data_IF_747393281875
#
_entry.id   IF_747393281875
#
_cell.length_a   1.000
_cell.length_b   1.000
_cell.length_c   1.000
_cell.angle_alpha   90.00
_cell.angle_beta   90.00
_cell.angle_gamma   90.00
#
_symmetry.space_group_name_H-M   'P 1'
#
loop_
_entity.id
_entity.type
_entity.pdbx_description
1 polymer ?
#
# COMPACT_ATOMS: atom_id res chain seq x y z
N UNK A 1 17.46 33.79 -33.59
CA UNK A 1 17.47 33.41 -32.71
C UNK A 1 15.92 32.91 -31.90
N UNK A 2 15.27 32.00 -32.86
CA UNK A 2 14.48 31.32 -32.12
C UNK A 2 14.17 29.80 -31.27
N UNK A 3 14.02 30.22 -30.05
CA UNK A 3 14.26 29.19 -29.19
C UNK A 3 12.85 28.00 -29.45
N UNK A 4 13.50 26.98 -29.45
CA UNK A 4 12.23 26.50 -29.97
C UNK A 4 11.31 26.09 -29.04
N UNK A 5 10.29 25.93 -29.79
CA UNK A 5 9.27 25.69 -28.75
C UNK A 5 8.61 24.38 -28.40
N UNK A 6 9.45 23.14 -28.03
CA UNK A 6 8.70 22.22 -28.10
C UNK A 6 9.03 22.02 -26.16
N UNK A 7 9.68 23.03 -25.43
CA UNK A 7 9.54 22.62 -24.17
C UNK A 7 8.24 23.00 -23.50
N UNK A 8 7.35 23.76 -23.68
CA UNK A 8 5.87 23.46 -23.44
C UNK A 8 5.04 22.47 -23.71
N UNK A 9 5.09 21.91 -24.67
CA UNK A 9 4.29 20.84 -25.93
C UNK A 9 4.87 19.38 -24.48
N UNK A 10 6.34 19.62 -24.61
CA UNK A 10 6.93 18.39 -23.66
C UNK A 10 6.44 18.25 -22.19
N UNK A 11 6.20 19.47 -20.89
CA UNK A 11 5.92 19.26 -20.59
C UNK A 11 4.36 19.58 -20.12
N UNK A 12 3.45 19.89 -21.09
CA UNK A 12 2.20 19.34 -21.79
C UNK A 12 1.30 18.12 -21.71
N UNK A 13 2.42 17.17 -22.28
CA UNK A 13 2.08 16.20 -22.44
C UNK A 13 2.68 15.11 -21.20
N UNK A 14 3.60 15.50 -20.52
CA UNK A 14 3.86 15.02 -18.98
C UNK A 14 2.55 15.11 -18.25
N UNK A 15 2.23 16.42 -18.08
CA UNK A 15 1.20 17.15 -16.92
C UNK A 15 -0.16 16.49 -17.40
N UNK A 16 -0.44 16.07 -18.64
CA UNK A 16 -1.57 15.67 -19.33
C UNK A 16 -1.66 13.98 -18.87
N UNK A 17 -0.14 13.16 -19.25
CA UNK A 17 -0.05 11.78 -18.52
C UNK A 17 -0.21 11.61 -17.49
N UNK A 18 0.04 12.32 -16.54
CA UNK A 18 0.59 12.57 -14.98
C UNK A 18 -1.05 12.22 -14.71
N UNK A 19 -1.83 13.52 -14.84
CA UNK A 19 -3.23 13.66 -14.84
C UNK A 19 -4.10 12.40 -15.29
N UNK A 20 -4.02 11.81 -16.53
CA UNK A 20 -4.74 10.96 -16.83
C UNK A 20 -4.20 9.68 -16.30
N UNK A 21 -3.14 9.58 -15.65
CA UNK A 21 -2.86 8.59 -14.97
C UNK A 21 -3.33 8.15 -13.10
N UNK A 22 -3.79 9.78 -12.98
CA UNK A 22 -4.27 9.80 -11.82
C UNK A 22 -6.07 9.42 -11.76
N UNK A 23 -6.44 9.58 -12.94
CA UNK A 23 -7.63 9.57 -13.10
C UNK A 23 -8.35 7.86 -13.17
N UNK A 24 -7.48 6.53 -13.48
CA UNK A 24 -7.58 5.56 -13.76
C UNK A 24 -6.98 4.75 -12.32
N UNK A 25 -6.48 5.48 -11.27
CA UNK A 25 -5.99 5.06 -10.06
C UNK A 25 -6.97 4.74 -8.98
N UNK A 26 -7.29 3.48 -8.89
CA UNK A 26 -7.53 3.06 -7.98
C UNK A 26 -7.68 3.13 -6.56
N UNK A 27 -7.79 3.20 -5.37
CA UNK A 27 -7.37 2.95 -3.73
C UNK A 27 -7.33 1.69 -2.90
N UNK A 28 -7.08 1.03 -2.77
CA UNK A 28 -6.62 -0.44 -1.92
C UNK A 28 -5.64 -0.14 -0.69
N UNK A 29 -6.44 -1.15 -0.06
CA UNK A 29 -5.82 -1.68 1.08
C UNK A 29 -5.26 -3.05 1.41
N UNK A 30 -4.09 -3.42 1.98
CA UNK A 30 -3.77 -5.24 2.03
C UNK A 30 -3.01 -5.11 3.25
N UNK A 31 -3.79 -6.23 4.06
CA UNK A 31 -3.31 -6.45 5.37
C UNK A 31 -2.26 -8.03 4.98
N UNK A 32 -1.63 -7.91 5.08
CA UNK A 32 -0.66 -8.92 5.31
C UNK A 32 -0.15 -9.69 6.63
N UNK A 33 0.07 -10.58 7.19
CA UNK A 33 0.57 -11.25 8.38
C UNK A 33 1.86 -12.24 8.06
N UNK A 34 3.47 -11.57 8.39
CA UNK A 34 4.15 -12.27 8.42
C UNK A 34 4.83 -13.15 9.35
N UNK A 35 5.15 -14.36 9.21
CA UNK A 35 5.99 -15.27 9.90
C UNK A 35 6.22 -14.54 11.24
N UNK A 36 6.05 -15.03 12.70
CA UNK A 36 6.45 -14.96 13.94
C UNK A 36 8.05 -14.92 14.44
N UNK A 37 8.60 -16.08 13.67
CA UNK A 37 10.12 -16.09 13.44
C UNK A 37 10.78 -15.82 12.95
N UNK A 38 10.60 -14.28 12.05
CA UNK A 38 11.57 -13.44 12.30
C UNK A 38 12.01 -12.44 12.71
N UNK A 39 12.93 -11.99 12.83
CA UNK A 39 14.06 -11.09 13.69
C UNK A 39 13.20 -9.48 12.91
N UNK A 40 13.12 -8.27 13.49
CA UNK A 40 13.06 -7.12 13.06
C UNK A 40 13.63 -6.74 11.92
N UNK A 41 14.89 -7.00 11.70
CA UNK A 41 15.87 -6.50 10.32
C UNK A 41 14.88 -7.33 9.31
N UNK A 42 14.76 -8.76 9.33
CA UNK A 42 14.05 -9.43 8.22
C UNK A 42 12.39 -8.86 8.31
N UNK A 43 12.17 -8.31 9.27
CA UNK A 43 10.67 -8.26 9.15
C UNK A 43 10.66 -6.72 8.17
N UNK A 44 11.42 -5.87 8.47
CA UNK A 44 11.95 -4.81 7.86
C UNK A 44 12.07 -4.92 6.23
N UNK A 45 12.51 -5.73 5.83
CA UNK A 45 13.14 -6.27 4.42
C UNK A 45 12.35 -7.28 3.98
N UNK A 46 11.57 -7.50 4.44
CA UNK A 46 10.15 -8.39 3.77
C UNK A 46 9.13 -7.18 3.74
N UNK A 47 8.91 -6.05 4.69
CA UNK A 47 8.34 -5.01 4.16
C UNK A 47 8.50 -4.27 3.12
N UNK A 48 9.78 -3.55 3.37
CA UNK A 48 10.47 -2.71 2.07
C UNK A 48 10.26 -3.54 1.02
N UNK A 49 10.81 -4.66 0.90
CA UNK A 49 10.95 -5.40 -0.33
C UNK A 49 9.26 -5.38 -1.24
N UNK A 50 8.29 -5.89 -0.13
CA UNK A 50 6.56 -5.34 -1.13
C UNK A 50 6.00 -3.84 -1.22
N UNK A 51 6.79 -3.11 -0.27
CA UNK A 51 6.34 -1.28 -0.97
C UNK A 51 7.05 -1.00 -1.95
N UNK A 52 8.26 -1.48 -2.08
CA UNK A 52 9.01 -1.05 -3.03
C UNK A 52 8.82 -1.52 -4.51
N UNK A 53 8.11 -2.73 -4.34
CA UNK A 53 7.02 -3.55 -5.39
C UNK A 53 6.34 -2.56 -5.81
N UNK A 54 5.47 -2.18 -5.05
CA UNK A 54 4.45 -1.50 -5.08
C UNK A 54 4.81 -0.12 -6.17
N UNK A 55 5.85 0.38 -5.07
CA UNK A 55 6.26 2.15 -5.43
C UNK A 55 7.03 1.48 -6.95
N UNK A 56 8.05 0.71 -7.32
CA UNK A 56 8.57 0.29 -8.85
C UNK A 56 6.77 0.28 -9.71
N UNK A 57 6.11 -0.45 -9.44
CA UNK A 57 5.04 -0.61 -10.40
C UNK A 57 3.83 0.58 -10.50
N UNK A 58 4.60 1.54 -10.13
CA UNK A 58 4.55 3.04 -10.40
C UNK A 58 2.57 3.20 -9.45
N UNK A 59 2.38 2.47 -8.36
CA UNK A 59 1.54 2.81 -7.09
C UNK A 59 2.43 4.18 -5.79
N UNK A 60 1.11 4.64 -5.55
CA UNK A 60 1.64 5.90 -4.50
C UNK A 60 1.02 5.30 -3.14
N UNK A 61 2.07 4.85 -2.16
CA UNK A 61 1.74 4.94 -0.79
C UNK A 61 1.01 5.96 -0.10
N UNK A 62 -0.17 5.73 0.62
CA UNK A 62 -0.63 6.35 1.42
C UNK A 62 -0.50 6.51 2.10
N UNK A 63 -0.53 5.37 3.60
CA UNK A 63 -0.33 4.91 4.53
C UNK A 63 0.13 3.42 4.80
N UNK A 64 0.95 3.36 5.97
CA UNK A 64 2.35 2.25 6.06
C UNK A 64 1.94 2.27 7.50
N UNK A 65 1.51 0.87 8.12
CA UNK A 65 1.33 0.63 9.77
C UNK A 65 1.81 -0.30 9.93
N UNK A 66 2.62 -0.60 10.83
CA UNK A 66 3.07 -1.79 11.34
C UNK A 66 2.45 -1.75 12.75
N UNK A 67 1.73 -2.86 12.86
CA UNK A 67 0.97 -3.28 13.80
C UNK A 67 1.34 -4.34 14.86
N UNK A 68 2.26 -4.84 14.35
CA UNK A 68 3.15 -5.93 15.38
C UNK A 68 2.68 -6.92 16.09
N UNK A 69 3.04 -7.57 16.86
CA UNK A 69 2.89 -9.27 16.92
C UNK A 69 1.47 -9.76 17.75
N UNK A 70 0.40 -10.03 16.82
CA UNK A 70 -0.71 -10.23 17.47
C UNK A 70 -0.84 -11.33 17.25
N UNK A 71 -1.79 -12.17 17.86
CA UNK A 71 -2.28 -13.65 18.05
C UNK A 71 -3.44 -13.69 17.08
N UNK A 72 -2.95 -14.69 16.40
CA UNK A 72 -4.43 -15.16 15.18
C UNK A 72 -5.64 -15.78 15.72
N UNK A 73 -6.81 -15.90 14.99
CA UNK A 73 -7.87 -16.25 15.20
C UNK A 73 -7.65 -17.82 15.69
N UNK A 74 -7.00 -18.01 14.71
CA UNK A 74 -6.68 -19.96 14.68
C UNK A 74 -5.54 -19.83 14.17
N UNK A 75 -4.88 -21.32 14.78
CA UNK A 75 -3.53 -21.38 13.91
C UNK A 75 -3.10 -21.48 12.77
N UNK A 76 -2.20 -21.10 11.94
CA UNK A 76 -1.91 -20.71 10.33
C UNK A 76 -0.56 -21.37 10.36
N UNK A 77 -0.20 -22.77 9.62
CA UNK A 77 1.03 -23.78 9.70
C UNK A 77 1.47 -23.58 11.30
N UNK A 78 0.60 -24.18 11.89
CA UNK A 78 0.94 -24.31 13.44
C UNK A 78 1.77 -23.00 13.90
N UNK A 79 1.48 -22.24 13.55
CA UNK A 79 1.72 -20.93 14.30
C UNK A 79 0.45 -20.08 14.94
N UNK A 80 0.15 -19.73 16.02
CA UNK A 80 -0.67 -18.89 16.48
C UNK A 80 -0.53 -17.77 16.84
N UNK A 81 0.60 -16.88 16.61
CA UNK A 81 0.79 -15.58 16.24
C UNK A 81 1.97 -15.08 15.19
N UNK A 82 1.26 -13.97 14.84
CA UNK A 82 2.09 -13.39 13.33
C UNK A 82 2.57 -11.67 13.38
N UNK A 83 3.05 -11.10 12.58
CA UNK A 83 3.61 -10.08 12.50
C UNK A 83 2.57 -9.20 11.34
N UNK A 84 1.56 -8.45 11.82
CA UNK A 84 0.76 -8.01 11.07
C UNK A 84 1.19 -6.41 10.40
N UNK A 85 0.69 -6.37 9.09
CA UNK A 85 1.42 -5.32 8.92
C UNK A 85 -0.10 -4.85 7.80
N UNK A 86 -0.21 -3.16 7.73
CA UNK A 86 -1.34 -2.76 6.94
C UNK A 86 -0.81 -1.41 5.77
N UNK A 87 -0.89 -1.54 4.64
CA UNK A 87 -0.80 -0.89 3.58
C UNK A 87 -1.59 -0.29 2.83
N UNK A 88 -2.14 1.03 2.42
CA UNK A 88 -2.85 1.78 1.96
C UNK A 88 -2.24 2.48 0.74
N UNK A 89 -3.06 2.31 -0.85
CA UNK A 89 -2.13 2.94 -1.43
C UNK A 89 -3.44 2.96 -3.15
N UNK A 90 -2.44 3.70 -3.63
CA UNK A 90 -3.20 4.64 -4.65
C UNK A 90 -2.50 3.23 -5.95
N UNK A 91 -3.11 2.73 -7.02
CA UNK A 91 -2.63 1.56 -8.15
C UNK A 91 -3.38 1.66 -9.52
N UNK A 92 -2.91 1.68 -10.21
CA UNK A 92 -3.47 1.15 -11.47
C UNK A 92 -4.03 -0.78 -11.28
N UNK A 93 -5.39 -0.55 -11.32
CA UNK A 93 -5.71 -2.19 -10.88
C UNK A 93 -4.74 -3.51 -12.04
N UNK A 94 -4.33 -3.08 -12.56
CA UNK A 94 -2.71 -4.31 -13.19
C UNK A 94 -2.10 -4.47 -12.26
N UNK A 95 -2.30 -3.82 -11.53
CA UNK A 95 -0.69 -3.68 -10.53
C UNK A 95 -1.01 -4.81 -9.29
N UNK A 96 -2.26 -4.63 -9.54
CA UNK A 96 -2.33 -5.83 -7.87
C UNK A 96 -2.74 -7.22 -8.30
N UNK A 97 -2.54 -7.80 -9.37
CA UNK A 97 -2.37 -9.01 -9.61
C UNK A 97 -1.17 -9.97 -9.41
N UNK A 98 -0.13 -9.03 -10.03
CA UNK A 98 1.66 -9.04 -9.82
C UNK A 98 2.21 -8.89 -7.95
N UNK A 99 1.51 -8.07 -7.28
CA UNK A 99 1.88 -7.90 -6.09
C UNK A 99 1.10 -9.04 -5.07
N UNK A 100 -0.07 -9.29 -5.61
CA UNK A 100 -0.70 -10.64 -4.93
C UNK A 100 -0.03 -11.82 -4.62
N UNK A 101 0.47 -12.00 -6.27
CA UNK A 101 1.49 -13.22 -6.48
C UNK A 101 2.73 -13.25 -5.54
N UNK A 102 3.50 -12.16 -5.60
CA UNK A 102 4.37 -11.82 -4.78
C UNK A 102 4.20 -11.57 -3.94
N UNK A 103 3.16 -11.26 -2.63
CA UNK A 103 2.75 -12.03 -1.21
C UNK A 103 2.65 -13.99 -1.59
N UNK A 104 1.53 -14.05 -2.39
CA UNK A 104 1.54 -15.50 -1.93
C UNK A 104 3.03 -16.18 -2.07
N UNK A 105 3.99 -16.48 -2.85
CA UNK A 105 4.76 -16.57 -3.39
C UNK A 105 6.10 -16.78 -2.32
N UNK A 106 5.96 -15.55 -1.68
CA UNK A 106 6.55 -15.08 -0.26
C UNK A 106 6.45 -16.33 0.70
N UNK A 107 7.40 -17.09 1.52
CA UNK A 107 7.02 -17.84 2.22
C UNK A 107 7.28 -17.35 4.01
N UNK A 108 7.64 -16.15 4.05
CA UNK A 108 7.82 -15.40 4.85
C UNK A 108 6.10 -14.36 5.34
N UNK A 109 5.12 -14.38 4.43
CA UNK A 109 3.94 -14.52 4.61
C UNK A 109 2.95 -15.76 4.72
N UNK A 110 2.50 -15.49 5.66
CA UNK A 110 1.18 -16.47 6.27
C UNK A 110 0.07 -16.47 5.64
N UNK A 111 -0.53 -15.28 5.25
CA UNK A 111 -1.75 -14.77 4.90
C UNK A 111 -1.84 -13.06 4.56
N UNK A 112 -2.39 -13.27 3.53
CA UNK A 112 -2.81 -11.40 3.20
C UNK A 112 -4.45 -11.35 2.13
N UNK A 113 -4.53 -10.51 2.73
CA UNK A 113 -6.02 -9.39 1.92
C UNK A 113 -5.86 -8.59 1.43
N UNK A 114 -6.20 -8.31 0.13
CA UNK A 114 -6.24 -6.77 -0.58
C UNK A 114 -7.56 -6.56 -0.84
N UNK A 115 -8.32 -5.61 -0.80
CA UNK A 115 -9.34 -4.80 -0.88
C UNK A 115 -8.91 -3.35 -1.74
N UNK A 116 -10.47 -3.40 -2.41
CA UNK A 116 -10.34 -1.93 -3.39
C UNK A 116 -11.71 -1.43 -2.42
N UNK A 117 -11.09 -0.30 -2.12
CA UNK A 117 -11.85 0.89 -1.45
C UNK A 117 -12.64 0.95 -2.46
N UNK A 118 -13.76 1.59 -2.22
CA UNK A 118 -15.28 2.42 -2.60
C UNK A 118 -14.86 4.01 -2.64
N UNK A 119 -15.44 4.88 -3.09
CA UNK A 119 -15.05 6.58 -3.09
C UNK A 119 -15.77 6.83 -1.85
N UNK A 120 -16.57 6.15 -0.99
CA UNK A 120 -16.87 6.83 0.92
C UNK A 120 -16.32 6.08 1.15
N UNK A 121 -15.48 4.92 1.31
CA UNK A 121 -14.51 4.10 2.30
C UNK A 121 -13.20 5.15 2.14
N UNK A 122 -12.91 5.55 1.05
CA UNK A 122 -12.10 6.67 1.10
C UNK A 122 -11.72 7.68 2.14
N UNK A 123 -12.85 8.34 2.20
CA UNK A 123 -13.51 9.80 2.69
C UNK A 123 -13.86 8.90 4.28
N UNK A 124 -14.28 8.62 4.50
CA UNK A 124 -14.10 7.64 5.69
C UNK A 124 -13.23 7.74 6.51
N UNK A 125 -11.99 6.65 5.89
CA UNK A 125 -10.74 6.52 6.45
C UNK A 125 -9.95 7.59 6.18
N UNK A 126 -10.30 8.66 5.80
CA UNK A 126 -9.47 10.05 5.52
C UNK A 126 -10.17 11.01 6.95
N UNK A 127 -11.07 10.92 7.38
CA UNK A 127 -12.06 11.35 8.47
C UNK A 127 -11.19 10.69 9.46
N UNK A 128 -10.66 9.19 9.33
CA UNK A 128 -10.67 8.26 10.66
C UNK A 128 -9.20 8.84 11.19
N UNK A 129 -8.71 9.43 10.31
CA UNK A 129 -6.86 9.30 10.44
C UNK A 129 -6.96 11.16 10.98
N UNK A 130 -7.45 12.23 10.29
CA UNK A 130 -7.48 13.37 10.84
C UNK A 130 -8.30 13.32 12.77
N UNK A 131 -9.25 12.70 12.53
CA UNK A 131 -9.24 12.66 14.43
C UNK A 131 -8.05 12.05 15.30
N UNK A 132 -7.72 11.03 14.54
CA UNK A 132 -6.18 10.31 14.77
C UNK A 132 -5.62 11.18 15.22
N UNK A 133 -5.50 12.31 14.33
CA UNK A 133 -4.12 13.18 14.46
C UNK A 133 -4.63 14.81 15.33
N UNK A 134 -6.13 14.60 15.93
CA UNK A 134 -5.78 15.39 16.58
C UNK A 134 -6.82 14.69 17.98
N UNK A 135 -6.28 14.73 19.11
CA UNK A 135 -6.75 14.05 20.24
C UNK A 135 -7.20 15.25 21.15
N UNK A 136 -7.74 16.52 20.95
CA UNK A 136 -8.57 17.46 21.17
C UNK A 136 -9.75 17.18 21.16
N UNK A 137 -10.21 16.40 19.88
CA UNK A 137 -11.40 16.77 19.57
C UNK A 137 -12.45 15.68 20.45
N UNK A 138 -12.15 15.03 21.59
CA UNK A 138 -12.64 13.70 22.09
C UNK A 138 -13.44 14.51 23.81
N UNK A 139 -13.65 15.57 23.77
CA UNK A 139 -14.65 15.82 24.89
C UNK A 139 -16.04 16.83 24.22
#
# INVERSE_FOLDING_TARGET
MTQPLAYPIIIRIFVLNSIFHKLFMNHYETVFILTPVLSDAQMKEAVDKFTSHLTSAGATIVNDEHWGLKKLAYPIEKKSTGFYHFIEFDADPSVIKPFETLLRRDETVLRYITIAQDKFHHAYAEKRRSLKSNPVAQN
#
